data_IF_277785368574
#
_entry.id   IF_277785368574
#
_cell.length_a   1.000
_cell.length_b   1.000
_cell.length_c   1.000
_cell.angle_alpha   90.00
_cell.angle_beta   90.00
_cell.angle_gamma   90.00
#
_symmetry.space_group_name_H-M   'P 1'
#
loop_
_entity.id
_entity.type
_entity.pdbx_description
1 polymer ?
#
# COMPACT_ATOMS: atom_id res chain seq x y z
N UNK A 1 22.96 11.30 3.06
CA UNK A 1 21.95 11.34 1.83
C UNK A 1 21.42 12.87 1.42
N UNK A 2 21.03 13.15 0.30
CA UNK A 2 20.32 14.24 0.26
C UNK A 2 19.44 13.98 -0.43
N UNK A 3 18.04 14.50 -0.55
CA UNK A 3 16.74 14.65 -0.98
C UNK A 3 16.73 15.25 -1.74
N UNK A 4 16.25 15.18 -3.07
CA UNK A 4 16.16 16.58 -3.87
C UNK A 4 15.92 16.27 -5.36
N UNK A 5 15.35 16.31 -5.83
CA UNK A 5 14.91 16.65 -7.50
C UNK A 5 15.22 18.00 -8.48
N UNK A 6 15.83 18.57 -7.54
CA UNK A 6 16.53 19.82 -8.32
C UNK A 6 17.57 19.39 -9.29
N UNK A 7 17.91 19.97 -10.69
CA UNK A 7 19.06 19.68 -11.21
C UNK A 7 20.44 19.78 -10.94
N UNK A 8 20.66 21.03 -9.62
CA UNK A 8 22.02 21.66 -8.86
C UNK A 8 21.20 21.13 -7.45
N UNK A 9 21.37 19.75 -7.02
CA UNK A 9 21.12 19.85 -5.43
C UNK A 9 22.06 20.42 -4.68
N UNK A 10 21.60 21.19 -3.40
CA UNK A 10 23.13 21.79 -2.36
C UNK A 10 23.85 20.47 -1.94
N UNK A 11 25.09 20.41 -2.26
CA UNK A 11 25.83 19.59 -1.86
C UNK A 11 27.01 19.67 -1.51
N UNK A 12 26.50 19.81 0.32
CA UNK A 12 27.23 19.87 1.54
C UNK A 12 27.91 18.66 2.51
N UNK A 13 29.11 19.12 2.09
CA UNK A 13 30.40 17.51 2.43
C UNK A 13 30.42 17.95 4.02
N UNK A 14 29.72 16.71 4.77
CA UNK A 14 29.74 16.85 6.43
C UNK A 14 31.29 16.13 7.00
N UNK A 15 31.90 16.61 7.64
CA UNK A 15 32.90 15.84 8.13
C UNK A 15 32.52 15.81 9.65
N UNK A 16 33.05 14.86 10.53
CA UNK A 16 33.40 13.91 11.82
C UNK A 16 34.71 14.14 12.20
N UNK A 17 34.94 14.32 13.10
CA UNK A 17 36.29 13.54 13.62
C UNK A 17 37.57 13.40 12.81
N UNK A 18 37.39 14.60 11.85
CA UNK A 18 38.65 14.46 10.52
C UNK A 18 38.00 13.71 9.23
N UNK A 19 37.09 13.16 9.32
CA UNK A 19 36.96 12.00 8.27
C UNK A 19 35.73 12.48 7.61
N UNK A 20 35.47 12.84 6.51
CA UNK A 20 34.32 13.27 5.21
C UNK A 20 33.03 11.94 5.22
N UNK A 21 32.09 12.26 5.70
CA UNK A 21 30.67 11.57 5.80
C UNK A 21 30.65 10.90 4.83
N UNK A 22 30.50 9.89 4.00
CA UNK A 22 30.18 9.27 2.71
C UNK A 22 28.30 10.19 2.33
N UNK A 23 28.15 9.98 1.45
CA UNK A 23 27.03 10.37 0.99
C UNK A 23 26.49 9.11 0.31
N UNK A 24 25.69 8.37 0.59
CA UNK A 24 25.21 7.43 0.01
C UNK A 24 23.62 7.80 -1.04
N UNK A 25 23.61 7.12 -2.16
CA UNK A 25 22.61 7.21 -2.94
C UNK A 25 21.73 6.50 -2.61
N UNK A 26 21.39 5.56 -1.95
CA UNK A 26 20.51 4.73 -1.41
C UNK A 26 20.72 4.48 0.64
N UNK A 27 19.59 4.59 1.44
CA UNK A 27 19.57 4.51 2.47
C UNK A 27 18.39 3.78 2.92
N UNK A 28 18.22 2.71 3.47
CA UNK A 28 17.42 2.18 3.90
C UNK A 28 16.84 2.57 5.70
N UNK A 29 15.67 2.65 6.01
CA UNK A 29 15.59 3.19 7.24
C UNK A 29 14.05 2.23 7.70
N UNK A 30 13.81 1.99 8.67
CA UNK A 30 12.51 1.12 9.06
C UNK A 30 12.52 -0.22 8.32
N UNK A 31 13.45 -0.64 7.06
CA UNK A 31 12.94 -1.58 6.44
C UNK A 31 12.70 -1.27 5.05
N UNK A 32 12.03 0.06 4.48
CA UNK A 32 12.10 0.83 3.48
C UNK A 32 13.68 1.37 2.77
N UNK A 33 13.79 1.27 1.64
CA UNK A 33 14.84 1.89 1.20
C UNK A 33 14.64 3.31 0.47
N UNK A 34 15.12 4.27 0.99
CA UNK A 34 15.02 5.18 0.45
C UNK A 34 16.05 6.30 -0.44
N UNK A 35 15.59 6.45 -2.01
CA UNK A 35 16.53 7.16 -2.70
C UNK A 35 16.51 8.55 -2.93
N UNK A 36 17.41 9.34 -3.21
CA UNK A 36 17.84 10.64 -3.39
C UNK A 36 16.47 11.45 -3.76
N UNK A 37 15.92 10.81 -4.78
CA UNK A 37 14.27 11.32 -5.48
C UNK A 37 13.31 10.81 -5.33
N UNK A 38 13.49 10.21 -4.03
CA UNK A 38 11.76 9.34 -3.57
C UNK A 38 11.22 9.05 -4.77
N UNK A 39 11.77 8.01 -5.27
CA UNK A 39 10.53 7.14 -6.52
C UNK A 39 10.35 6.06 -6.31
N UNK A 40 11.54 5.37 -5.30
CA UNK A 40 11.60 4.04 -4.60
C UNK A 40 11.28 2.76 -5.44
N UNK A 41 12.25 3.02 -6.24
CA UNK A 41 12.01 2.02 -7.40
C UNK A 41 13.28 0.82 -6.93
N UNK A 42 13.97 1.26 -6.64
CA UNK A 42 14.53 -0.19 -6.07
C UNK A 42 14.14 -0.81 -4.70
N UNK A 43 13.62 -0.02 -3.83
CA UNK A 43 12.42 -0.61 -2.78
C UNK A 43 11.67 -1.38 -3.36
N UNK A 44 10.72 -0.83 -4.36
CA UNK A 44 9.64 -1.64 -5.01
C UNK A 44 10.59 -2.92 -5.72
N UNK A 45 11.45 -3.20 -6.26
CA UNK A 45 12.19 -4.32 -6.92
C UNK A 45 12.83 -5.20 -5.65
N UNK A 46 13.23 -4.83 -4.71
CA UNK A 46 13.93 -5.51 -3.53
C UNK A 46 12.50 -6.31 -2.46
N UNK A 47 11.64 -5.15 -2.72
CA UNK A 47 10.12 -6.09 -1.97
C UNK A 47 9.28 -7.07 -3.17
N UNK A 48 9.28 -6.82 -4.79
CA UNK A 48 8.91 -7.61 -5.25
C UNK A 48 9.89 -9.04 -5.54
N UNK A 49 11.54 -8.54 -5.20
CA UNK A 49 12.15 -9.99 -5.24
C UNK A 49 12.07 -11.14 -4.49
N UNK A 50 12.05 -10.18 -3.24
CA UNK A 50 11.91 -11.12 -2.00
C UNK A 50 10.67 -11.64 -1.75
N UNK A 51 9.41 -11.41 -2.21
CA UNK A 51 7.67 -11.83 -2.47
C UNK A 51 7.87 -12.77 -3.23
N UNK A 52 8.37 -12.60 -4.83
CA UNK A 52 8.62 -13.60 -5.29
C UNK A 52 9.57 -15.41 -4.60
N UNK A 53 10.73 -15.04 -4.08
CA UNK A 53 11.75 -15.94 -3.23
C UNK A 53 10.90 -16.34 -2.34
N UNK A 54 9.86 -15.93 -1.59
CA UNK A 54 8.59 -16.30 -0.45
C UNK A 54 7.74 -17.19 -1.21
N UNK A 55 7.24 -16.81 -2.19
CA UNK A 55 6.27 -17.54 -3.23
C UNK A 55 6.97 -18.76 -3.49
N UNK A 56 7.84 -18.62 -4.26
CA UNK A 56 8.70 -19.98 -4.73
C UNK A 56 9.14 -21.12 -3.34
N UNK A 57 9.41 -20.30 -2.15
CA UNK A 57 9.41 -20.98 -1.13
C UNK A 57 7.80 -21.80 -0.81
N UNK A 58 6.86 -21.16 -0.62
CA UNK A 58 5.81 -21.80 -0.34
C UNK A 58 5.53 -22.71 -1.38
N UNK A 59 5.27 -22.47 -2.69
CA UNK A 59 4.73 -23.48 -3.60
C UNK A 59 5.76 -24.75 -3.53
N UNK A 60 6.66 -24.91 -3.49
CA UNK A 60 8.06 -26.01 -3.26
C UNK A 60 7.67 -26.62 -2.00
N UNK A 61 7.49 -26.16 -1.15
CA UNK A 61 7.54 -26.80 0.52
C UNK A 61 6.05 -27.23 0.88
N UNK A 62 5.00 -26.34 0.26
CA UNK A 62 3.54 -26.86 0.40
C UNK A 62 2.95 -27.58 -0.35
N UNK A 63 3.59 -28.48 -1.00
CA UNK A 63 3.04 -29.78 -2.12
C UNK A 63 2.46 -30.43 -1.38
N UNK A 64 2.13 -31.36 -0.56
CA UNK A 64 1.70 -31.72 0.01
C UNK A 64 0.49 -31.63 0.64
N UNK A 65 0.18 -29.94 0.95
CA UNK A 65 -0.97 -29.29 1.69
C UNK A 65 -2.44 -29.32 0.25
N UNK A 66 -3.14 -30.21 0.79
CA UNK A 66 -4.38 -29.58 -0.51
C UNK A 66 -5.16 -28.81 0.22
N UNK A 67 -4.90 -28.88 1.78
CA UNK A 67 -5.89 -27.83 2.03
C UNK A 67 -5.93 -26.16 1.67
N UNK A 68 -6.60 -25.93 1.11
CA UNK A 68 -7.05 -24.23 0.12
C UNK A 68 -6.73 -23.38 1.64
N UNK A 69 -7.27 -23.02 2.27
CA UNK A 69 -6.79 -22.17 3.82
C UNK A 69 -5.62 -21.92 4.84
N UNK A 70 -5.05 -23.67 4.45
CA UNK A 70 -3.87 -23.49 4.97
C UNK A 70 -2.67 -22.89 4.29
N UNK A 71 -2.70 -23.16 2.67
CA UNK A 71 -2.14 -22.42 1.87
C UNK A 71 -2.33 -20.99 1.70
N UNK A 72 -3.21 -20.54 1.77
CA UNK A 72 -4.18 -18.84 1.90
C UNK A 72 -3.29 -18.53 3.27
N UNK A 73 -3.06 -18.88 4.49
CA UNK A 73 -2.34 -18.73 5.33
C UNK A 73 -0.93 -18.78 5.55
N UNK A 74 -0.55 -19.50 4.48
CA UNK A 74 1.11 -19.60 4.19
C UNK A 74 1.24 -17.98 3.46
N UNK A 75 0.29 -18.03 2.65
CA UNK A 75 1.31 -17.12 1.46
C UNK A 75 0.23 -15.14 2.48
N UNK A 76 -0.61 -15.28 3.47
CA UNK A 76 -0.93 -14.01 4.05
C UNK A 76 0.55 -13.68 4.81
N UNK A 77 0.69 -14.80 5.64
CA UNK A 77 2.00 -14.63 6.42
C UNK A 77 3.20 -14.50 5.89
N UNK A 78 3.58 -15.53 5.20
CA UNK A 78 5.30 -15.02 4.31
C UNK A 78 5.08 -14.08 3.25
N UNK A 79 4.08 -13.87 2.34
CA UNK A 79 4.17 -13.09 1.64
C UNK A 79 3.70 -12.28 0.95
N UNK A 80 1.96 -12.19 1.49
CA UNK A 80 1.33 -10.95 1.68
C UNK A 80 1.67 -9.90 2.92
N UNK A 81 1.93 -9.98 3.47
CA UNK A 81 2.48 -9.30 5.00
C UNK A 81 4.05 -8.34 4.42
N UNK A 82 4.90 -8.84 3.34
CA UNK A 82 6.14 -8.45 2.98
C UNK A 82 5.25 -7.23 2.29
N UNK A 83 4.63 -7.51 1.13
CA UNK A 83 3.70 -6.47 -0.07
C UNK A 83 3.26 -5.37 0.50
N UNK A 84 2.56 -5.47 1.84
CA UNK A 84 1.76 -4.73 2.76
C UNK A 84 2.56 -3.95 4.06
N UNK A 85 3.96 -3.84 3.78
CA UNK A 85 5.00 -3.64 4.87
C UNK A 85 5.06 -2.00 4.31
N UNK A 86 4.47 -1.11 5.14
CA UNK A 86 5.06 0.52 5.08
C UNK A 86 4.13 1.36 4.20
N UNK A 87 2.81 0.57 3.80
CA UNK A 87 1.97 1.07 2.39
C UNK A 87 2.19 2.29 1.58
N UNK A 88 2.12 3.31 2.84
CA UNK A 88 1.63 4.27 3.02
C UNK A 88 2.95 5.31 2.52
N UNK A 89 4.29 4.93 3.04
CA UNK A 89 5.37 5.66 2.61
C UNK A 89 6.05 5.21 1.01
N UNK A 90 5.71 4.26 0.62
CA UNK A 90 6.09 3.77 -0.96
C UNK A 90 4.68 3.53 -1.10
N UNK A 91 3.89 4.28 -1.66
CA UNK A 91 2.42 3.30 -1.89
C UNK A 91 3.17 3.51 -3.81
N UNK A 92 2.74 2.81 -4.51
CA UNK A 92 3.06 2.16 -6.08
C UNK A 92 2.24 3.02 -6.32
N UNK A 93 3.17 3.72 -7.55
CA UNK A 93 2.79 5.06 -8.04
C UNK A 93 2.41 4.64 -9.55
N UNK A 94 2.96 3.70 -10.56
CA UNK A 94 3.25 3.71 -11.44
C UNK A 94 1.76 2.32 -12.12
N UNK A 95 1.49 2.41 -13.08
CA UNK A 95 0.84 0.76 -13.13
C UNK A 95 1.63 -0.12 -13.26
N UNK A 96 2.70 -0.21 -14.11
CA UNK A 96 4.00 -1.19 -14.30
C UNK A 96 4.07 -1.93 -13.01
N UNK A 97 4.26 -1.01 -11.67
CA UNK A 97 4.42 -1.27 -10.13
C UNK A 97 3.34 -1.91 -9.56
N UNK A 98 2.22 -1.13 -9.91
CA UNK A 98 0.91 -2.29 -9.88
C UNK A 98 0.86 -3.57 -9.99
N UNK A 99 0.86 -3.81 -11.24
CA UNK A 99 0.57 -4.98 -12.27
C UNK A 99 1.99 -5.80 -11.70
N UNK A 100 3.14 -5.04 -11.07
CA UNK A 100 4.09 -6.29 -10.94
C UNK A 100 4.01 -6.88 -9.67
N UNK A 101 3.17 -6.20 -8.77
CA UNK A 101 2.96 -6.46 -7.80
C UNK A 101 1.44 -7.69 -7.00
N UNK A 102 0.22 -7.05 -8.48
CA UNK A 102 -1.08 -8.12 -8.32
C UNK A 102 -0.47 -9.19 -9.28
N UNK A 103 0.79 -9.33 -9.83
CA UNK A 103 1.18 -10.55 -10.64
C UNK A 103 1.94 -11.46 -9.55
N UNK A 104 2.08 -11.47 -8.68
CA UNK A 104 2.93 -12.06 -7.59
C UNK A 104 1.57 -12.97 -6.68
N UNK A 105 0.41 -11.96 -6.57
CA UNK A 105 -0.95 -12.35 -5.77
C UNK A 105 -1.33 -13.63 -6.87
N UNK A 106 -1.93 -13.05 -8.32
CA UNK A 106 -2.02 -13.99 -9.38
C UNK A 106 -1.40 -15.08 -9.41
N UNK A 107 -0.01 -14.90 -9.54
CA UNK A 107 0.84 -16.14 -9.58
C UNK A 107 0.46 -17.52 -8.52
N UNK A 108 0.13 -17.18 -7.28
CA UNK A 108 -0.30 -17.64 -6.29
C UNK A 108 -1.39 -18.06 -6.41
N UNK A 109 -2.88 -17.19 -7.18
CA UNK A 109 -4.15 -17.89 -7.02
C UNK A 109 -4.12 -19.01 -8.41
N UNK A 110 -3.33 -18.98 -9.33
CA UNK A 110 -3.24 -19.69 -10.53
C UNK A 110 -2.41 -21.36 -9.61
N UNK A 111 -1.63 -20.80 -8.33
CA UNK A 111 -1.40 -22.60 -7.67
C UNK A 111 -2.32 -22.81 -7.16
N UNK A 112 -3.16 -22.17 -6.52
CA UNK A 112 -4.46 -22.50 -5.37
C UNK A 112 -5.44 -23.17 -6.62
N UNK A 113 -5.58 -22.64 -7.61
CA UNK A 113 -6.30 -22.90 -8.53
C UNK A 113 -6.33 -24.70 -8.98
N UNK A 114 -4.86 -24.55 -9.12
CA UNK A 114 -4.19 -25.82 -9.79
C UNK A 114 -4.57 -26.92 -8.37
N UNK A 115 -4.13 -26.37 -7.13
CA UNK A 115 -4.21 -27.52 -5.87
C UNK A 115 -5.70 -27.90 -5.77
N UNK A 116 -6.75 -26.93 -6.06
CA UNK A 116 -7.92 -27.11 -6.07
C UNK A 116 -8.71 -28.08 -7.38
N UNK A 117 -8.19 -27.80 -7.84
CA UNK A 117 -8.86 -28.00 -9.38
C UNK A 117 -8.61 -28.72 -10.44
N UNK A 118 -7.31 -29.19 -10.07
CA UNK A 118 -6.23 -30.34 -10.48
C UNK A 118 -5.87 -29.15 -12.34
N UNK A 119 -6.54 -28.18 -12.20
CA UNK A 119 -6.46 -27.17 -13.41
C UNK A 119 -5.86 -25.85 -13.43
N UNK A 120 -5.06 -25.36 -14.39
CA UNK A 120 -5.03 -24.07 -14.36
C UNK A 120 -5.53 -23.17 -15.47
N UNK A 121 -5.84 -22.35 -14.42
CA UNK A 121 -6.90 -21.08 -15.35
C UNK A 121 -6.69 -20.92 -16.88
N UNK A 122 -7.21 -20.69 -17.36
CA UNK A 122 -7.04 -20.22 -18.88
C UNK A 122 -6.47 -19.12 -19.18
N UNK A 123 -5.26 -18.91 -20.20
CA UNK A 123 -4.36 -17.26 -20.24
C UNK A 123 -4.72 -16.22 -20.27
N UNK A 124 -5.22 -15.21 -19.81
CA UNK A 124 -5.76 -13.96 -19.85
C UNK A 124 -7.37 -14.36 -19.56
N UNK A 125 -7.18 -14.73 -18.68
CA UNK A 125 -8.37 -14.88 -17.15
C UNK A 125 -8.57 -13.75 -16.78
N UNK A 126 -9.62 -13.03 -16.37
CA UNK A 126 -9.63 -11.64 -15.74
C UNK A 126 -9.39 -11.98 -14.23
N UNK A 127 -8.26 -10.96 -13.56
CA UNK A 127 -7.68 -10.99 -12.30
C UNK A 127 -9.17 -10.91 -11.08
N UNK A 128 -9.91 -10.13 -10.92
CA UNK A 128 -11.05 -10.09 -10.32
C UNK A 128 -12.13 -11.77 -10.14
N UNK A 129 -11.74 -12.68 -11.08
CA UNK A 129 -12.46 -13.92 -11.32
C UNK A 129 -11.38 -14.50 -10.18
N UNK A 130 -10.48 -14.49 -10.13
CA UNK A 130 -9.37 -15.33 -9.41
C UNK A 130 -9.14 -15.12 -7.48
N UNK A 131 -9.66 -14.08 -7.60
CA UNK A 131 -9.88 -13.29 -6.45
C UNK A 131 -11.18 -13.79 -5.56
N UNK A 132 -12.41 -13.58 -6.49
CA UNK A 132 -13.53 -13.59 -6.20
C UNK A 132 -13.86 -15.40 -5.66
N UNK A 133 -12.75 -16.17 -6.71
CA UNK A 133 -13.05 -17.83 -6.25
C UNK A 133 -12.50 -18.39 -5.73
N UNK A 134 -11.36 -17.64 -4.52
CA UNK A 134 -10.75 -17.72 -3.19
C UNK A 134 -10.93 -17.31 -2.11
N UNK A 135 -11.91 -16.36 -2.60
CA UNK A 135 -12.25 -14.77 -1.20
C UNK A 135 -10.83 -14.07 -1.00
N UNK A 136 -9.97 -13.58 -1.90
CA UNK A 136 -9.11 -12.99 -1.76
C UNK A 136 -9.33 -11.74 -2.06
N UNK A 137 -9.22 -10.44 -1.41
CA UNK A 137 -9.08 -9.14 -1.73
C UNK A 137 -7.76 -8.53 -2.19
N UNK A 138 -7.84 -7.80 -3.07
CA UNK A 138 -6.71 -7.32 -4.42
C UNK A 138 -5.40 -6.51 -3.37
N UNK A 139 -4.19 -6.32 -3.87
CA UNK A 139 -2.84 -5.70 -3.51
C UNK A 139 -3.62 -4.30 -3.10
N UNK A 140 -4.19 -4.00 -4.26
CA UNK A 140 -4.73 -2.56 -4.50
C UNK A 140 -5.50 -2.28 -3.34
N UNK A 141 -6.85 -2.78 -3.48
CA UNK A 141 -8.05 -2.64 -2.31
C UNK A 141 -7.26 -2.27 -0.84
N UNK A 142 -6.43 -3.27 -0.21
CA UNK A 142 -6.08 -3.57 0.91
C UNK A 142 -5.40 -2.42 1.37
N UNK A 143 -4.37 -2.14 0.27
CA UNK A 143 -3.84 -0.22 0.45
C UNK A 143 -4.49 0.55 0.49
N UNK A 144 -5.48 0.87 -0.04
CA UNK A 144 -6.68 2.04 -0.11
C UNK A 144 -7.21 1.62 1.41
N UNK A 145 -7.42 0.53 2.00
CA UNK A 145 -7.98 0.03 3.00
C UNK A 145 -7.62 1.05 4.20
N UNK A 146 -5.55 0.49 4.27
CA UNK A 146 -4.86 0.88 4.75
C UNK A 146 -4.43 2.84 4.78
N UNK A 147 -4.47 3.05 3.99
CA UNK A 147 -4.35 4.20 3.25
C UNK A 147 -5.64 5.23 4.51
N UNK A 148 -7.19 4.62 4.41
CA UNK A 148 -8.40 5.08 4.59
C UNK A 148 -8.31 5.09 6.46
N UNK A 149 -7.47 3.89 6.70
CA UNK A 149 -7.36 3.71 8.57
C UNK A 149 -6.56 4.70 8.57
N UNK A 150 -5.57 4.86 8.46
CA UNK A 150 -4.50 5.66 8.64
C UNK A 150 -4.84 6.92 8.78
N UNK A 151 -5.20 7.88 7.96
CA UNK A 151 -6.62 8.89 7.85
C UNK A 151 -7.42 8.70 9.39
N UNK A 152 -8.08 7.64 9.45
CA UNK A 152 -9.05 7.43 10.63
C UNK A 152 -8.01 7.18 11.96
N UNK A 153 -7.22 6.81 12.27
CA UNK A 153 -6.15 6.83 13.54
C UNK A 153 -5.77 8.23 13.52
N UNK A 154 -5.35 8.92 12.73
CA UNK A 154 -4.85 10.13 12.52
C UNK A 154 -5.52 11.26 13.36
N UNK A 155 -7.07 11.18 12.81
CA UNK A 155 -7.98 12.23 12.53
C UNK A 155 -8.46 11.80 14.71
N UNK A 156 -8.60 11.10 14.83
CA UNK A 156 -8.60 10.54 16.47
C UNK A 156 -7.45 10.05 17.42
N UNK A 157 -6.62 10.56 17.06
CA UNK A 157 -5.15 10.74 17.78
C UNK A 157 -4.98 8.99 18.44
N UNK A 158 -5.02 8.45 17.53
CA UNK A 158 -4.31 6.89 17.98
C UNK A 158 -2.79 7.20 17.50
N UNK A 159 -2.56 7.89 15.85
CA UNK A 159 -1.19 8.30 15.74
C UNK A 159 -0.89 9.68 16.41
N UNK A 160 -0.21 10.11 17.14
CA UNK A 160 0.40 10.92 17.57
C UNK A 160 1.10 12.19 16.70
N UNK A 161 0.81 12.61 16.04
CA UNK A 161 1.51 13.30 15.01
C UNK A 161 0.92 14.76 14.79
N UNK A 162 0.73 15.90 15.80
CA UNK A 162 0.05 17.28 15.25
C UNK A 162 1.00 18.02 14.58
N UNK A 163 1.74 17.59 14.00
CA UNK A 163 2.91 17.84 12.50
C UNK A 163 1.81 17.69 11.22
N UNK A 164 1.35 16.06 11.43
CA UNK A 164 1.00 15.88 10.00
C UNK A 164 -0.56 16.02 10.18
N UNK A 165 -1.66 16.27 11.29
CA UNK A 165 -2.61 16.53 11.64
C UNK A 165 -3.09 17.87 11.36
N UNK A 166 -2.25 18.95 11.29
CA UNK A 166 -2.31 20.30 11.56
C UNK A 166 -1.72 20.32 9.84
N UNK A 167 -1.43 19.80 9.05
CA UNK A 167 -1.51 19.75 7.46
C UNK A 167 -2.96 18.97 7.06
N UNK A 168 -3.69 18.34 7.76
CA UNK A 168 -5.24 18.09 7.06
C UNK A 168 -6.03 19.96 7.29
N UNK A 169 -6.74 19.86 6.41
CA UNK A 169 -7.64 20.46 6.24
C UNK A 169 -8.87 20.36 5.64
N UNK A 170 -10.24 20.94 6.87
CA UNK A 170 -11.21 20.56 7.05
C UNK A 170 -12.06 21.36 5.78
N UNK A 171 -12.93 20.84 5.11
CA UNK A 171 -14.19 21.52 4.49
C UNK A 171 -15.21 21.68 4.97
N UNK A 172 -15.23 23.19 5.11
CA UNK A 172 -16.47 23.80 5.51
C UNK A 172 -17.72 23.51 4.82
N UNK A 173 -18.79 23.11 4.91
CA UNK A 173 -19.94 22.54 3.58
C UNK A 173 -20.66 24.19 3.85
N UNK A 174 -20.97 24.24 2.51
CA UNK A 174 -21.69 25.40 1.59
C UNK A 174 -23.16 25.07 2.74
N UNK A 175 -24.23 26.20 2.20
CA UNK A 175 -25.45 25.56 2.33
C UNK A 175 -26.07 24.79 1.21
N UNK A 176 -27.10 24.37 1.35
CA UNK A 176 -27.59 23.24 -0.04
C UNK A 176 -26.38 22.25 -1.25
N UNK A 177 -25.06 21.90 -0.72
CA UNK A 177 -24.32 21.41 -1.34
C UNK A 177 -24.97 19.69 -0.92
N UNK A 178 -24.95 19.47 -2.56
CA UNK A 178 -25.27 18.04 -2.65
C UNK A 178 -23.98 17.24 -2.27
N UNK A 179 -23.07 17.03 -1.84
CA UNK A 179 -22.25 16.12 -1.49
C UNK A 179 -21.25 17.16 -0.83
N UNK A 180 -21.20 16.56 0.69
CA UNK A 180 -20.38 17.12 1.90
C UNK A 180 -18.65 16.59 1.88
N UNK A 181 -17.54 17.21 1.03
CA UNK A 181 -16.66 16.95 1.10
C UNK A 181 -16.09 16.93 2.86
N UNK A 182 -15.22 15.94 3.60
CA UNK A 182 -14.63 16.24 4.93
C UNK A 182 -13.67 17.08 5.10
N UNK A 183 -13.09 16.79 3.99
CA UNK A 183 -11.66 17.25 3.88
C UNK A 183 -11.55 17.74 2.84
N UNK A 184 -10.58 18.65 2.65
CA UNK A 184 -9.94 19.75 1.59
C UNK A 184 -9.11 18.47 0.74
N UNK A 185 -9.57 18.41 -0.94
CA UNK A 185 -8.46 17.82 -1.35
C UNK A 185 -7.30 18.80 -2.05
N UNK A 186 -6.13 19.08 -1.89
CA UNK A 186 -5.53 20.00 -3.06
C UNK A 186 -5.36 19.67 -4.05
N UNK A 187 -5.17 20.65 -4.61
CA UNK A 187 -5.01 20.14 -6.77
C UNK A 187 -3.37 20.05 -6.94
N UNK A 188 -2.48 18.67 -7.12
CA UNK A 188 -1.66 18.25 -7.21
C UNK A 188 -1.06 19.44 -8.40
N UNK A 189 -0.17 19.65 -7.99
CA UNK A 189 0.73 20.70 -9.33
C UNK A 189 1.67 19.97 -9.54
N UNK A 190 2.56 19.04 -9.23
CA UNK A 190 3.31 17.73 -9.59
C UNK A 190 2.68 16.82 -9.42
N UNK A 191 3.88 16.07 -10.01
CA UNK A 191 3.79 14.45 -10.04
C UNK A 191 4.14 13.96 -8.45
N UNK A 192 5.16 14.71 -8.00
CA UNK A 192 5.10 14.04 -6.31
C UNK A 192 4.39 14.55 -5.81
N UNK A 193 3.87 15.58 -5.34
CA UNK A 193 2.43 16.15 -4.66
C UNK A 193 1.28 15.05 -4.68
N UNK A 194 1.34 15.07 -5.99
CA UNK A 194 0.26 13.37 -6.09
C UNK A 194 0.42 12.21 -5.49
N UNK A 195 1.91 12.44 -5.19
CA UNK A 195 2.39 10.87 -4.83
C UNK A 195 2.79 11.13 -2.97
N UNK A 196 2.35 12.21 -2.64
CA UNK A 196 2.44 12.22 -1.08
C UNK A 196 1.31 11.54 -0.27
N UNK A 197 1.89 10.99 0.63
CA UNK A 197 1.33 10.23 1.45
C UNK A 197 -0.51 10.92 1.91
N UNK A 198 0.01 12.56 2.56
CA UNK A 198 -1.53 12.90 3.01
C UNK A 198 -2.48 13.31 1.58
N UNK A 199 -1.85 13.62 0.29
CA UNK A 199 -2.73 14.24 -1.09
C UNK A 199 -3.25 12.44 -0.94
N UNK A 200 -3.22 11.28 -1.00
CA UNK A 200 -3.11 9.95 -1.45
C UNK A 200 -4.14 9.67 -0.52
N UNK A 201 -4.05 9.80 0.57
CA UNK A 201 -5.22 9.81 1.81
C UNK A 201 -6.19 10.09 1.81
N UNK A 202 -6.32 11.70 1.47
CA UNK A 202 -7.36 12.14 1.62
C UNK A 202 -7.94 12.01 0.49
N UNK A 203 -7.69 12.29 -0.98
CA UNK A 203 -8.01 11.77 -2.31
C UNK A 203 -8.25 10.45 -2.16
N UNK A 204 -8.16 9.63 -1.31
CA UNK A 204 -8.72 7.96 -1.50
C UNK A 204 -9.83 8.16 -0.79
N UNK A 205 -9.81 8.21 1.02
CA UNK A 205 -10.88 8.45 1.83
C UNK A 205 -12.46 9.43 0.30
N UNK A 206 -11.84 10.36 0.16
CA UNK A 206 -13.37 11.55 -0.42
C UNK A 206 -14.00 10.28 -1.27
N UNK A 207 -13.58 9.12 -1.85
CA UNK A 207 -14.21 7.91 -2.71
C UNK A 207 -15.07 7.28 -1.97
N UNK A 208 -14.89 7.15 -0.50
CA UNK A 208 -16.02 6.52 0.35
C UNK A 208 -16.71 7.61 1.78
N UNK A 209 -16.46 8.53 1.04
CA UNK A 209 -17.05 9.77 2.41
C UNK A 209 -18.67 9.61 2.56
N UNK A 210 -19.35 9.55 1.51
CA UNK A 210 -20.32 8.93 1.57
C UNK A 210 -21.48 7.70 2.03
N UNK A 211 -20.37 6.99 2.12
CA UNK A 211 -20.84 5.25 2.55
C UNK A 211 -20.20 5.41 3.99
N UNK A 212 -18.81 5.91 4.43
CA UNK A 212 -18.63 6.30 5.85
C UNK A 212 -18.54 7.35 6.69
N UNK A 213 -18.50 8.07 7.35
CA UNK A 213 -17.96 9.39 8.52
C UNK A 213 -17.35 8.87 9.65
N UNK A 214 -16.01 9.65 8.61
CA UNK A 214 -15.08 9.07 9.69
C UNK A 214 -14.90 9.67 11.20
N UNK A 215 -15.88 10.44 11.53
CA UNK A 215 -16.12 10.97 12.95
C UNK A 215 -16.78 9.84 13.66
N UNK A 216 -17.71 9.58 13.30
CA UNK A 216 -18.58 8.58 13.85
C UNK A 216 -18.42 7.33 13.71
N UNK A 217 -18.24 6.44 12.61
CA UNK A 217 -17.83 5.29 12.25
C UNK A 217 -16.96 4.67 12.55
N UNK A 218 -16.90 3.52 12.77
CA UNK A 218 -16.24 2.68 13.46
C UNK A 218 -14.68 1.81 12.27
N UNK A 219 -13.81 1.48 12.68
CA UNK A 219 -12.67 1.54 11.52
C UNK A 219 -13.08 0.18 10.95
N UNK A 220 -13.97 -1.04 11.39
CA UNK A 220 -14.87 -2.21 10.81
C UNK A 220 -15.82 -1.27 9.58
N UNK A 221 -16.43 -0.14 9.73
CA UNK A 221 -17.47 0.57 8.85
C UNK A 221 -16.57 1.00 7.50
N UNK A 222 -15.30 1.48 7.56
CA UNK A 222 -14.50 1.87 6.94
C UNK A 222 -13.93 0.99 5.62
N UNK A 223 -13.83 -0.34 6.40
CA UNK A 223 -13.26 -1.33 5.84
C UNK A 223 -14.83 -2.22 5.36
N UNK A 224 -15.13 -2.44 5.46
CA UNK A 224 -16.90 -2.34 4.58
C UNK A 224 -17.66 -1.58 3.93
N UNK A 225 -17.45 0.03 3.66
CA UNK A 225 -17.54 1.26 2.35
C UNK A 225 -16.62 0.72 0.98
N UNK A 226 -15.42 0.17 1.79
CA UNK A 226 -14.41 -0.65 0.22
C UNK A 226 -14.85 -1.74 -0.26
N UNK A 227 -16.10 -2.70 0.67
CA UNK A 227 -16.71 -3.79 0.28
C UNK A 227 -15.48 -5.12 0.70
N UNK A 228 -14.94 -4.73 1.45
CA UNK A 228 -14.17 -5.60 2.36
C UNK A 228 -14.36 -6.69 3.41
N UNK A 229 -14.82 -8.23 2.62
CA UNK A 229 -15.47 -9.20 3.86
C UNK A 229 -14.71 -9.29 4.96
N UNK A 230 -15.60 -8.91 6.25
CA UNK A 230 -14.59 -9.16 7.53
C UNK A 230 -13.54 -10.57 7.21
N UNK A 231 -12.25 -9.96 7.68
CA UNK A 231 -11.43 -10.83 7.57
C UNK A 231 -11.37 -11.26 9.34
N UNK A 232 -11.67 -12.31 9.68
CA UNK A 232 -11.69 -12.40 11.65
C UNK A 232 -10.32 -11.80 11.36
N UNK A 233 -10.02 -11.10 12.19
CA UNK A 233 -8.65 -10.83 13.21
C UNK A 233 -8.34 -12.49 13.87
N UNK A 234 -7.09 -12.78 12.98
CA UNK A 234 -6.31 -14.15 13.85
C UNK A 234 -5.81 -13.44 14.89
#
# INVERSE_FOLDING_TARGET
>A
MSYARKLKPLTFDYSLDQGVLQRPDHVRDLGVTFEAHLTFNEHTHNVLSAAYRSLGFVVRNAKGIQEVDALKALYLALVRSRLEYAPLVWYPIYGVTVSSLEGIQRRFLKYLSYVFNGVYWCRGCPHGELLQSFDIQSLSLIRKINSALFLYHLVRGRVDCPDLLGKLSLHVPRPNLRSASTFVVPTPRTNLLRRSPLFHVVSNFSQIEQKADIFVCRASDIRKAYGAVEVSEC
#
